data_IF_780202506799
#
_entry.id   IF_780202506799
#
_cell.length_a   1.000
_cell.length_b   1.000
_cell.length_c   1.000
_cell.angle_alpha   90.00
_cell.angle_beta   90.00
_cell.angle_gamma   90.00
#
_symmetry.space_group_name_H-M   'P 1'
#
loop_
_entity.id
_entity.type
_entity.pdbx_description
1 polymer ?
#
# COMPACT_ATOMS: atom_id res chain seq x y z
N UNK A 1 -15.55 -1.19 -5.34
CA UNK A 1 -15.04 -2.15 -5.21
C UNK A 1 -14.76 -2.46 -3.67
N UNK A 2 -13.96 -3.71 -3.61
CA UNK A 2 -13.72 -4.62 -1.68
C UNK A 2 -12.21 -4.37 -2.45
N UNK A 3 -10.95 -4.44 -1.21
CA UNK A 3 -9.61 -4.26 -1.01
C UNK A 3 -8.93 -6.24 -1.87
N UNK A 4 -9.97 -6.97 -1.49
CA UNK A 4 -10.11 -8.52 -1.56
C UNK A 4 -10.79 -8.83 -3.38
N UNK A 5 -11.26 -7.49 -3.94
CA UNK A 5 -11.68 -7.79 -4.89
C UNK A 5 -10.46 -7.49 -5.92
N UNK A 6 -9.33 -6.41 -5.14
CA UNK A 6 -9.04 -5.56 -5.85
C UNK A 6 -7.62 -6.38 -5.76
N UNK A 7 -7.48 -7.12 -4.59
CA UNK A 7 -5.66 -8.23 -4.48
C UNK A 7 -6.10 -9.03 -5.44
N UNK A 8 -7.33 -9.67 -5.76
CA UNK A 8 -7.26 -10.75 -6.42
C UNK A 8 -6.83 -10.20 -8.28
N UNK A 9 -7.38 -8.92 -8.20
CA UNK A 9 -7.08 -8.41 -9.47
C UNK A 9 -5.74 -7.58 -10.22
N UNK A 10 -5.51 -7.27 -9.28
CA UNK A 10 -4.19 -6.25 -9.12
C UNK A 10 -2.90 -7.06 -8.68
N UNK A 11 -2.99 -8.13 -7.85
CA UNK A 11 -1.81 -8.44 -6.97
C UNK A 11 -1.98 -7.41 -5.73
N UNK A 12 -1.09 -7.65 -5.38
CA UNK A 12 -0.37 -7.02 -3.69
C UNK A 12 -0.38 -5.18 -3.91
N UNK A 13 -0.48 -4.34 -3.00
CA UNK A 13 -0.89 -2.94 -3.18
C UNK A 13 0.65 -2.15 -3.27
N UNK A 14 0.24 -1.11 -4.16
CA UNK A 14 1.83 -0.20 -4.18
C UNK A 14 2.29 0.46 -2.76
N UNK A 15 3.17 0.72 -2.45
CA UNK A 15 3.87 1.48 -0.93
C UNK A 15 3.10 2.98 -0.75
N UNK A 16 2.23 3.42 -1.33
CA UNK A 16 1.81 4.59 -1.26
C UNK A 16 -0.01 4.27 -0.35
N UNK A 17 -0.22 3.21 -1.38
CA UNK A 17 -1.82 2.78 -1.04
C UNK A 17 -1.30 2.38 -0.15
N UNK A 18 -0.84 1.36 0.22
CA UNK A 18 -0.27 0.28 1.30
C UNK A 18 -0.40 1.01 2.50
N UNK A 19 0.25 2.53 2.63
CA UNK A 19 0.88 3.35 3.88
C UNK A 19 -0.59 3.64 4.63
N UNK A 20 -1.11 4.51 3.01
CA UNK A 20 -2.13 5.25 3.93
C UNK A 20 -3.24 4.52 3.73
N UNK A 21 -3.66 2.83 3.14
CA UNK A 21 -4.82 2.16 3.71
C UNK A 21 -4.44 1.63 5.26
N UNK A 22 -3.27 1.65 5.17
CA UNK A 22 -2.82 0.81 6.70
C UNK A 22 -3.16 1.72 7.68
N UNK A 23 -3.17 2.98 7.47
CA UNK A 23 -3.14 4.34 8.50
C UNK A 23 -4.88 4.42 8.43
N UNK A 24 -5.58 4.68 7.41
CA UNK A 24 -7.24 4.41 7.10
C UNK A 24 -7.53 3.33 8.56
N UNK A 25 -6.81 2.48 8.14
CA UNK A 25 -7.22 0.86 8.62
C UNK A 25 -7.24 1.05 10.11
N UNK A 26 -5.96 1.46 10.40
CA UNK A 26 -5.54 1.08 11.80
C UNK A 26 -6.26 2.35 12.83
N UNK A 27 -6.57 3.46 11.87
CA UNK A 27 -7.79 4.16 12.59
C UNK A 27 -8.70 4.17 12.62
N UNK A 28 -9.13 3.17 11.77
CA UNK A 28 -10.69 2.94 12.16
C UNK A 28 -10.58 1.52 13.44
N UNK A 29 -9.27 1.10 13.76
CA UNK A 29 -9.23 0.02 14.64
C UNK A 29 -9.17 0.89 15.77
N UNK A 30 -8.57 1.64 16.02
CA UNK A 30 -8.15 2.80 17.46
C UNK A 30 -10.01 3.36 17.45
N UNK A 31 -10.36 3.55 16.73
CA UNK A 31 -12.17 4.27 17.00
C UNK A 31 -12.64 3.48 17.11
N UNK A 32 -13.10 1.97 16.89
CA UNK A 32 -13.44 0.37 16.93
C UNK A 32 -13.12 0.09 18.89
N UNK A 33 -11.64 0.13 19.04
CA UNK A 33 -11.26 -0.23 20.47
C UNK A 33 -11.57 0.65 21.50
N UNK A 34 -11.46 2.34 20.95
CA UNK A 34 -12.19 3.03 22.36
C UNK A 34 -13.83 3.06 22.47
N UNK A 35 -14.53 2.90 21.50
CA UNK A 35 -15.75 2.14 21.75
C UNK A 35 -16.49 0.75 22.29
N UNK A 36 -15.37 -0.05 22.04
CA UNK A 36 -15.75 -1.21 22.77
C UNK A 36 -16.16 -1.90 22.53
N UNK A 37 -15.93 -2.07 20.90
CA UNK A 37 -16.88 -2.69 20.05
C UNK A 37 -15.30 -3.54 18.97
N UNK A 38 -15.87 -4.64 19.04
CA UNK A 38 -14.94 -5.86 17.83
C UNK A 38 -15.85 -6.30 16.82
N UNK A 39 -15.16 -5.86 15.36
CA UNK A 39 -15.11 -6.47 14.26
C UNK A 39 -15.36 -7.66 14.13
N UNK A 40 -14.50 -8.51 14.65
CA UNK A 40 -14.10 -9.96 14.28
C UNK A 40 -13.87 -10.41 12.82
N UNK A 41 -14.38 -9.47 11.97
CA UNK A 41 -14.12 -10.15 10.84
C UNK A 41 -13.16 -9.13 9.71
N UNK A 42 -12.14 -8.69 10.40
CA UNK A 42 -11.42 -7.57 9.95
C UNK A 42 -10.67 -8.27 8.65
N UNK A 43 -10.92 -8.58 6.95
CA UNK A 43 -9.82 -9.17 6.26
C UNK A 43 -10.23 -8.20 4.87
N UNK A 44 -9.67 -7.78 3.63
CA UNK A 44 -9.65 -7.44 2.60
C UNK A 44 -10.84 -7.22 1.93
N UNK A 45 -11.86 -8.50 1.95
CA UNK A 45 -13.26 -8.66 1.57
C UNK A 45 -13.98 -8.01 2.42
N UNK A 46 -13.86 -7.26 3.64
CA UNK A 46 -14.60 -6.70 4.10
C UNK A 46 -14.49 -5.21 4.46
N UNK A 47 -13.33 -4.54 3.44
CA UNK A 47 -13.35 -3.55 3.35
C UNK A 47 -13.21 -3.10 1.99
N UNK A 48 -13.83 -1.30 1.84
CA UNK A 48 -14.06 -1.15 0.61
C UNK A 48 -13.27 -0.12 0.30
N UNK A 49 -12.59 0.42 -1.27
CA UNK A 49 -12.30 1.79 -1.09
C UNK A 49 -13.43 2.57 -2.06
N UNK A 50 -13.26 3.67 -1.63
CA UNK A 50 -14.30 4.56 -1.65
C UNK A 50 -13.54 6.06 -2.09
N UNK A 51 -14.43 7.36 -2.42
CA UNK A 51 -14.27 8.45 -2.65
C UNK A 51 -14.53 8.94 -1.53
N UNK A 52 -14.39 9.51 -0.19
CA UNK A 52 -14.81 9.92 0.86
C UNK A 52 -14.23 11.27 1.68
N UNK A 53 -15.56 11.86 1.87
CA UNK A 53 -14.68 13.58 2.52
C UNK A 53 -14.37 14.57 1.37
N UNK A 54 -13.91 15.17 1.94
CA UNK A 54 -13.83 16.82 0.91
C UNK A 54 -12.02 16.30 0.64
N UNK A 55 -11.88 15.86 -0.64
CA UNK A 55 -10.94 15.74 -1.09
C UNK A 55 -10.99 14.16 -2.15
N UNK A 56 -10.43 14.39 -3.32
CA UNK A 56 -10.88 12.87 -4.44
C UNK A 56 -9.61 12.12 -4.20
N UNK A 57 -9.68 11.84 -3.06
CA UNK A 57 -8.62 10.84 -2.71
C UNK A 57 -9.58 9.47 -2.03
N UNK A 58 -9.01 8.43 -2.18
CA UNK A 58 -9.54 7.55 -2.23
C UNK A 58 -8.82 6.82 -0.67
N UNK A 59 -10.27 6.23 -0.03
CA UNK A 59 -10.15 6.09 1.74
C UNK A 59 -10.77 4.61 1.93
N UNK A 60 -10.42 3.84 2.45
CA UNK A 60 -10.63 2.55 2.86
C UNK A 60 -12.06 2.72 3.92
N UNK A 61 -13.49 2.24 3.72
CA UNK A 61 -14.20 1.86 4.50
C UNK A 61 -14.36 0.55 5.28
N UNK A 62 -14.15 0.56 6.98
CA UNK A 62 -14.44 -0.81 7.33
C UNK A 62 -15.90 -1.11 6.60
N UNK A 63 -16.66 -2.31 6.54
CA UNK A 63 -17.92 -2.90 6.60
C UNK A 63 -17.99 -4.37 6.99
N UNK A 64 -19.54 -4.40 7.67
CA UNK A 64 -20.47 -5.55 7.99
C UNK A 64 -20.08 -6.22 9.11
N UNK A 65 -20.69 -5.67 10.44
CA UNK A 65 -20.39 -5.58 11.24
C UNK A 65 -21.37 -6.80 12.23
N UNK A 66 -21.96 -7.45 11.23
CA UNK A 66 -22.82 -8.96 11.73
C UNK A 66 -22.16 -9.60 12.44
N UNK A 67 -20.80 -9.79 13.09
CA UNK A 67 -20.27 -10.51 14.38
C UNK A 67 -19.90 -9.73 15.26
N UNK A 68 -20.20 -8.14 15.16
CA UNK A 68 -19.87 -7.56 16.46
C UNK A 68 -20.39 -7.66 17.62
N UNK A 69 -21.77 -8.08 17.35
CA UNK A 69 -22.35 -8.54 18.46
C UNK A 69 -22.44 -9.91 19.16
N UNK A 70 -21.78 -10.76 18.83
CA UNK A 70 -21.51 -12.20 19.25
C UNK A 70 -20.86 -12.17 20.51
N UNK A 71 -20.82 -13.09 21.59
CA UNK A 71 -20.52 -13.12 22.61
C UNK A 71 -18.72 -13.28 22.65
N UNK A 72 -18.01 -12.78 23.66
CA UNK A 72 -16.43 -13.13 23.52
C UNK A 72 -16.06 -14.40 23.62
N UNK A 73 -16.90 -15.33 24.00
CA UNK A 73 -16.75 -16.96 24.24
C UNK A 73 -16.78 -17.60 22.37
N UNK A 74 -17.47 -16.74 22.10
CA UNK A 74 -17.60 -17.75 20.26
C UNK A 74 -16.48 -16.97 19.56
N UNK A 75 -14.66 -17.61 19.88
CA UNK A 75 -13.45 -17.81 19.40
C UNK A 75 -13.41 -18.18 18.30
N UNK A 76 -14.71 -18.79 17.33
CA UNK A 76 -14.57 -19.26 16.48
C UNK A 76 -15.21 -18.44 15.15
N UNK A 77 -15.87 -17.36 16.02
CA UNK A 77 -16.69 -16.46 14.76
C UNK A 77 -15.56 -15.46 14.37
N UNK A 78 -15.48 -15.73 12.86
CA UNK A 78 -15.03 -14.85 11.77
C UNK A 78 -14.33 -15.68 10.99
N UNK A 79 -13.31 -15.24 10.05
CA UNK A 79 -12.84 -15.89 8.91
C UNK A 79 -11.52 -16.67 9.29
N UNK A 80 -11.59 -17.95 9.04
CA UNK A 80 -9.81 -18.88 9.00
C UNK A 80 -9.08 -18.02 8.49
N UNK A 81 -7.88 -17.75 9.07
CA UNK A 81 -6.83 -17.18 8.42
C UNK A 81 -6.35 -15.63 9.25
N UNK A 82 -7.41 -14.95 9.85
CA UNK A 82 -7.46 -14.06 10.44
C UNK A 82 -7.84 -13.65 11.39
N UNK A 83 -8.27 -15.21 11.83
CA UNK A 83 -8.52 -15.33 13.34
C UNK A 83 -6.82 -15.57 14.05
N UNK A 84 -7.04 -14.82 15.21
CA UNK A 84 -6.09 -14.95 16.33
C UNK A 84 -5.82 -16.61 16.67
N UNK A 85 -5.31 -17.72 15.98
CA UNK A 85 -4.85 -19.07 16.47
C UNK A 85 -4.69 -19.07 17.97
N UNK A 86 -4.08 -18.21 18.50
CA UNK A 86 -3.97 -18.19 20.03
C UNK A 86 -5.32 -18.57 20.95
N UNK A 87 -6.61 -17.63 20.28
CA UNK A 87 -7.79 -17.52 21.37
C UNK A 87 -8.02 -18.70 22.32
N UNK A 88 -7.76 -19.75 21.62
CA UNK A 88 -8.40 -21.13 22.65
C UNK A 88 -7.44 -21.29 23.65
N UNK A 89 -6.03 -20.56 23.94
CA UNK A 89 -4.99 -20.70 24.91
C UNK A 89 -5.27 -19.52 25.41
N UNK A 90 -5.69 -18.69 25.37
CA UNK A 90 -6.44 -17.33 26.83
C UNK A 90 -7.89 -18.35 28.15
N UNK A 91 -6.91 -17.54 28.59
CA UNK A 91 -7.49 -17.87 30.14
C UNK A 91 -8.55 -16.91 30.90
N UNK A 92 -9.62 -16.76 30.29
CA UNK A 92 -10.51 -17.97 30.08
C UNK A 92 -10.08 -17.72 28.04
N UNK A 93 -11.16 -18.53 27.26
CA UNK A 93 -10.52 -18.45 26.02
C UNK A 93 -11.96 -17.49 25.22
N UNK A 94 -11.04 -16.50 25.31
CA UNK A 94 -12.37 -15.27 24.84
C UNK A 94 -11.59 -14.49 23.77
N UNK A 95 -12.43 -13.50 22.99
CA UNK A 95 -12.31 -13.02 21.49
C UNK A 95 -11.80 -11.64 23.30
N UNK A 96 -10.76 -10.89 22.39
CA UNK A 96 -10.02 -9.49 23.29
C UNK A 96 -9.54 -8.46 22.17
N UNK A 97 -9.17 -7.49 22.41
CA UNK A 97 -8.78 -6.29 21.35
C UNK A 97 -7.06 -6.66 20.63
N UNK A 98 -6.43 -8.02 21.68
CA UNK A 98 -4.96 -8.31 20.46
C UNK A 98 -6.08 -9.28 19.79
N UNK A 99 -6.80 -9.48 19.89
CA UNK A 99 -7.31 -10.61 18.03
C UNK A 99 -7.87 -9.56 17.14
N UNK A 100 -8.35 -8.37 17.64
CA UNK A 100 -8.95 -7.55 16.41
C UNK A 100 -7.90 -7.16 16.39
N UNK A 101 -6.45 -6.64 16.55
CA UNK A 101 -5.22 -5.82 16.20
C UNK A 101 -4.83 -6.94 15.35
N UNK A 102 -4.31 -8.56 15.65
CA UNK A 102 -4.42 -9.82 14.61
C UNK A 102 -4.45 -10.05 13.70
N UNK A 103 -5.84 -9.81 13.16
CA UNK A 103 -6.88 -9.41 11.99
C UNK A 103 -6.52 -8.38 11.63
N UNK A 104 -6.62 -7.15 11.69
CA UNK A 104 -5.72 -5.78 11.16
C UNK A 104 -4.56 -6.59 10.38
N UNK A 105 -3.62 -6.38 11.51
CA UNK A 105 -2.36 -6.98 10.44
C UNK A 105 -2.31 -8.10 10.29
N UNK A 106 -2.84 -9.04 10.04
CA UNK A 106 -3.03 -10.07 8.82
C UNK A 106 -3.51 -9.76 7.67
N UNK A 107 -4.66 -8.70 7.68
CA UNK A 107 -4.90 -8.02 6.68
C UNK A 107 -3.81 -6.91 6.06
N UNK A 108 -3.37 -6.22 6.89
CA UNK A 108 -2.18 -5.67 6.18
C UNK A 108 -1.00 -6.45 5.85
N UNK A 109 -0.59 -7.42 6.05
CA UNK A 109 0.45 -8.02 5.63
C UNK A 109 -0.28 -9.03 4.41
N UNK A 110 -1.48 -9.13 3.94
CA UNK A 110 -1.95 -10.07 2.83
C UNK A 110 -1.70 -8.55 1.74
N UNK A 111 -2.31 -7.30 2.21
CA UNK A 111 -2.19 -6.02 1.51
C UNK A 111 -0.60 -6.28 0.59
N UNK A 112 -0.05 -6.11 1.87
CA UNK A 112 1.76 -5.67 1.11
C UNK A 112 2.19 -7.10 1.11
N UNK A 113 1.99 -8.55 0.97
CA UNK A 113 2.69 -9.35 0.31
C UNK A 113 1.73 -9.92 -0.77
N UNK A 114 0.39 -10.36 -0.80
CA UNK A 114 -0.96 -10.77 -1.70
C UNK A 114 -0.71 -12.22 -0.86
N UNK A 115 -0.19 -12.68 -0.21
CA UNK A 115 -0.36 -13.56 0.52
C UNK A 115 -0.84 -13.47 2.05
N UNK A 116 -1.38 -14.77 3.30
CA UNK A 116 -0.98 -14.63 4.49
C UNK A 116 0.19 -15.11 5.10
N UNK A 117 1.15 -14.82 6.07
CA UNK A 117 2.24 -15.24 6.47
C UNK A 117 1.91 -16.63 7.15
N UNK A 118 2.89 -17.34 7.67
CA UNK A 118 2.39 -18.89 7.76
C UNK A 118 3.15 -19.18 9.24
N UNK A 119 2.29 -19.94 10.17
CA UNK A 119 2.91 -20.69 11.46
C UNK A 119 3.44 -22.16 10.59
N UNK A 120 4.06 -22.39 11.43
CA UNK A 120 5.00 -23.60 11.48
C UNK A 120 5.27 -24.02 9.81
N UNK A 121 4.35 -25.33 9.91
CA UNK A 121 4.20 -25.97 8.36
C UNK A 121 3.19 -25.60 7.67
N UNK A 122 2.44 -24.55 7.95
CA UNK A 122 1.06 -23.80 7.51
C UNK A 122 0.27 -25.40 7.08
N UNK A 123 0.01 -26.32 7.96
CA UNK A 123 -0.98 -27.24 7.97
C UNK A 123 -1.54 -27.65 9.23
N UNK A 124 -0.49 -27.47 10.34
CA UNK A 124 -0.45 -27.69 11.95
C UNK A 124 -1.34 -26.47 12.57
N UNK A 125 -2.58 -26.60 13.29
CA UNK A 125 -3.16 -25.59 13.84
C UNK A 125 -1.95 -25.24 14.96
N UNK A 126 -1.84 -23.57 14.41
CA UNK A 126 -1.04 -23.03 15.55
C UNK A 126 -0.85 -22.78 17.54
N UNK A 127 -2.18 -23.57 17.48
CA UNK A 127 -2.17 -23.04 19.04
C UNK A 127 -1.51 -24.68 19.51
N UNK A 128 -1.84 -26.11 18.79
CA UNK A 128 -1.03 -26.81 19.10
C UNK A 128 0.41 -27.17 19.03
N UNK A 129 1.16 -26.15 18.13
CA UNK A 129 2.20 -26.00 17.85
C UNK A 129 3.23 -25.30 19.03
N UNK A 130 4.61 -25.95 18.88
CA UNK A 130 5.64 -25.37 20.42
C UNK A 130 5.43 -24.10 21.05
N UNK A 131 5.58 -24.26 22.25
CA UNK A 131 5.34 -22.61 22.67
C UNK A 131 6.21 -21.44 22.00
N UNK A 132 7.90 -21.90 21.74
CA UNK A 132 9.03 -21.11 20.54
C UNK A 132 8.35 -21.18 19.49
N UNK A 133 7.14 -21.42 18.71
CA UNK A 133 7.09 -21.60 17.45
C UNK A 133 7.13 -20.02 17.30
N UNK A 134 7.07 -19.78 16.44
CA UNK A 134 6.50 -17.99 15.74
C UNK A 134 6.09 -17.92 14.70
N UNK A 135 5.29 -17.08 13.74
CA UNK A 135 4.63 -17.05 12.84
C UNK A 135 5.98 -16.52 11.74
N UNK A 136 6.26 -17.17 10.82
CA UNK A 136 7.22 -16.85 9.79
C UNK A 136 7.05 -15.63 8.83
N UNK A 137 7.74 -14.67 8.40
CA UNK A 137 7.16 -13.22 7.94
C UNK A 137 8.54 -13.74 6.64
N UNK A 138 7.91 -13.55 5.82
CA UNK A 138 8.60 -13.31 4.36
C UNK A 138 8.76 -12.21 3.97
N UNK A 139 10.07 -11.65 4.70
CA UNK A 139 10.88 -10.40 4.60
C UNK A 139 11.09 -10.05 3.27
N UNK A 140 11.62 -10.89 1.98
CA UNK A 140 11.89 -10.78 0.62
C UNK A 140 11.10 -10.44 -0.05
N UNK A 141 9.85 -10.35 0.60
CA UNK A 141 8.48 -9.60 -0.49
C UNK A 141 8.55 -8.63 -0.21
N UNK A 142 8.82 -7.93 1.25
CA UNK A 142 8.71 -6.72 1.11
C UNK A 142 10.28 -5.68 0.61
N UNK A 143 9.10 -4.25 -0.31
CA UNK A 143 10.30 -3.64 -0.58
C UNK A 143 11.73 -3.29 0.07
N UNK A 144 12.84 -3.24 -0.45
CA UNK A 144 14.20 -3.15 -0.04
C UNK A 144 13.78 -2.16 0.85
N UNK A 145 13.62 -0.86 1.03
CA UNK A 145 13.50 0.37 2.28
C UNK A 145 12.83 -0.13 2.97
N UNK A 146 11.72 -1.18 3.46
CA UNK A 146 10.58 -1.17 3.40
C UNK A 146 10.57 -2.60 4.41
N UNK A 147 11.63 -3.00 3.96
CA UNK A 147 11.96 -4.76 4.48
C UNK A 147 12.28 -5.23 6.34
N UNK A 148 13.03 -4.16 6.60
CA UNK A 148 13.48 -4.53 8.20
C UNK A 148 12.21 -3.33 8.87
N UNK A 149 11.71 -1.93 8.47
CA UNK A 149 10.43 -1.88 9.09
C UNK A 149 9.41 -2.68 9.31
N UNK A 150 8.78 -3.02 7.80
CA UNK A 150 7.31 -4.12 7.94
C UNK A 150 7.83 -5.42 8.53
N UNK A 151 8.86 -6.04 8.72
CA UNK A 151 9.32 -6.59 9.48
C UNK A 151 9.65 -6.84 10.57
N UNK A 152 9.65 -5.96 11.33
CA UNK A 152 9.72 -5.49 12.69
C UNK A 152 8.50 -5.17 13.38
N UNK A 153 7.68 -3.96 12.70
CA UNK A 153 5.93 -4.23 12.85
C UNK A 153 5.12 -5.17 13.08
N UNK A 154 5.02 -6.15 11.92
CA UNK A 154 4.51 -7.64 11.51
C UNK A 154 4.99 -9.01 13.00
N UNK A 155 6.23 -9.22 13.07
CA UNK A 155 6.82 -9.41 14.17
C UNK A 155 6.41 -9.34 15.35
N UNK A 156 5.82 -7.55 16.14
CA UNK A 156 5.44 -7.64 16.90
C UNK A 156 4.00 -7.69 16.69
N UNK A 157 3.05 -7.35 16.22
CA UNK A 157 1.78 -7.57 15.72
C UNK A 157 1.81 -9.10 16.15
N UNK A 158 2.53 -9.65 15.80
CA UNK A 158 2.09 -11.16 16.00
C UNK A 158 3.03 -12.50 16.28
N UNK A 159 3.08 -11.60 17.53
CA UNK A 159 4.18 -12.03 18.87
C UNK A 159 2.94 -13.51 19.24
N UNK A 160 3.73 -14.03 19.83
CA UNK A 160 2.78 -15.92 20.35
C UNK A 160 2.64 -15.17 21.73
N UNK A 161 2.99 -14.45 22.69
CA UNK A 161 2.67 -13.92 23.83
C UNK A 161 2.35 -12.28 23.83
N UNK A 162 1.05 -12.41 24.00
CA UNK A 162 0.23 -11.35 23.96
C UNK A 162 0.76 -9.74 24.51
N UNK A 163 1.55 -10.40 25.75
CA UNK A 163 2.64 -8.90 26.19
C UNK A 163 3.32 -8.52 25.51
N UNK A 164 3.49 -9.31 24.59
CA UNK A 164 4.74 -8.65 23.70
C UNK A 164 4.34 -8.32 22.35
N UNK A 165 2.81 -8.03 22.44
CA UNK A 165 2.53 -7.39 21.10
C UNK A 165 2.09 -6.02 21.32
N UNK A 166 2.10 -4.94 20.87
CA UNK A 166 1.14 -4.04 20.72
C UNK A 166 0.08 -3.89 21.89
N UNK A 167 0.63 -3.19 22.91
CA UNK A 167 -0.63 -2.61 23.95
C UNK A 167 -2.03 -2.45 23.46
N UNK A 168 -1.97 -1.24 22.80
CA UNK A 168 -3.16 -0.65 22.31
C UNK A 168 -2.96 -0.27 20.97
N UNK A 169 -4.35 -0.06 20.04
CA UNK A 169 -4.63 0.02 18.73
C UNK A 169 -3.39 1.58 18.42
N UNK A 170 -3.60 2.13 18.79
CA UNK A 170 -3.12 4.01 18.73
C UNK A 170 -1.61 3.48 18.75
N UNK A 171 -0.59 2.43 19.58
CA UNK A 171 0.65 2.50 19.80
C UNK A 171 0.91 1.51 18.26
N UNK A 172 0.33 0.85 17.73
CA UNK A 172 0.18 -0.09 16.52
C UNK A 172 -0.02 1.04 15.35
N UNK A 173 -0.89 1.84 15.53
CA UNK A 173 -1.09 3.02 14.62
C UNK A 173 0.28 3.98 14.08
N UNK A 174 0.79 4.09 15.62
CA UNK A 174 2.19 4.73 15.33
C UNK A 174 3.07 4.25 14.75
N UNK A 175 3.23 3.14 15.32
CA UNK A 175 4.69 1.54 15.11
C UNK A 175 4.33 1.67 13.23
N UNK A 176 3.22 1.55 12.77
CA UNK A 176 2.88 1.21 11.68
C UNK A 176 3.44 2.68 10.83
N UNK A 177 3.21 3.90 11.28
CA UNK A 177 3.92 5.48 10.33
C UNK A 177 4.84 5.39 10.69
N UNK A 178 5.67 4.79 11.61
CA UNK A 178 7.38 4.82 11.81
C UNK A 178 7.52 4.33 10.68
N UNK A 179 6.99 3.08 10.14
CA UNK A 179 7.64 1.92 9.19
C UNK A 179 8.03 2.78 7.51
N UNK A 180 7.13 4.01 7.86
CA UNK A 180 7.42 4.99 6.39
C UNK A 180 7.61 6.19 6.50
N UNK A 181 8.27 6.64 7.68
CA UNK A 181 8.89 7.89 8.29
C UNK A 181 10.27 8.09 7.89
N UNK A 182 10.80 6.87 7.67
CA UNK A 182 12.28 6.87 6.49
C UNK A 182 12.16 6.32 4.99
N UNK A 183 10.91 5.67 5.30
CA UNK A 183 10.73 6.18 3.59
C UNK A 183 10.84 7.40 3.41
N UNK A 184 11.73 7.99 2.73
CA UNK A 184 11.26 9.53 3.25
C UNK A 184 10.75 9.58 1.22
N UNK A 185 9.06 10.61 1.48
CA UNK A 185 8.65 10.97 0.20
C UNK A 185 9.73 11.48 -0.87
N UNK A 186 10.98 11.89 -0.63
CA UNK A 186 11.76 12.98 -1.11
C UNK A 186 13.14 12.48 -0.66
N UNK A 187 13.69 11.35 -0.90
CA UNK A 187 15.26 10.90 -0.65
C UNK A 187 15.59 11.50 -2.16
N UNK A 188 15.73 12.96 -1.91
CA UNK A 188 16.59 13.60 -3.06
C UNK A 188 17.80 13.07 -3.27
N UNK A 189 18.25 12.57 -4.03
CA UNK A 189 20.18 12.95 -4.05
C UNK A 189 19.62 14.14 -4.35
N UNK A 190 19.77 15.27 -3.10
CA UNK A 190 19.13 16.71 -3.10
C UNK A 190 19.84 17.00 -1.51
N UNK A 191 20.62 17.04 -0.49
CA UNK A 191 21.60 18.26 -0.62
C UNK A 191 21.30 19.71 -2.03
N UNK A 192 21.32 20.70 -1.45
CA UNK A 192 21.31 21.31 -2.81
C UNK A 192 22.21 20.96 -4.07
N UNK A 193 23.13 20.56 -3.79
CA UNK A 193 24.15 19.49 -4.66
C UNK A 193 23.39 18.30 -5.75
N UNK A 194 21.79 17.93 -5.70
CA UNK A 194 21.54 16.94 -6.01
C UNK A 194 20.25 17.37 -6.83
N UNK A 195 19.47 18.37 -6.54
CA UNK A 195 18.48 19.13 -7.41
C UNK A 195 19.35 19.96 -8.42
N UNK A 196 20.45 20.07 -8.12
CA UNK A 196 21.56 21.16 -9.08
C UNK A 196 21.68 19.86 -9.74
N UNK A 197 22.16 18.58 -9.40
CA UNK A 197 22.64 17.56 -9.93
C UNK A 197 21.56 16.68 -11.00
N UNK A 198 20.26 17.12 -10.60
CA UNK A 198 18.91 16.26 -11.48
C UNK A 198 19.16 17.58 -12.24
N UNK A 199 19.33 18.67 -12.28
CA UNK A 199 18.81 19.21 -13.18
C UNK A 199 20.14 19.37 -14.25
N UNK A 200 21.28 19.44 -13.54
CA UNK A 200 22.68 19.08 -14.60
C UNK A 200 22.11 17.44 -15.59
N UNK A 201 21.98 16.36 -15.09
CA UNK A 201 21.26 15.39 -15.69
C UNK A 201 20.37 15.58 -16.52
N UNK A 202 19.06 16.49 -16.38
CA UNK A 202 18.74 16.55 -17.09
C UNK A 202 18.60 17.69 -18.34
N UNK A 203 19.65 18.67 -17.97
CA UNK A 203 20.37 19.38 -19.05
C UNK A 203 21.39 18.73 -20.46
N UNK A 204 22.19 17.36 -19.37
CA UNK A 204 22.51 16.57 -20.55
C UNK A 204 22.35 15.70 -21.06
N UNK A 205 20.59 15.68 -20.54
CA UNK A 205 19.90 14.62 -21.50
C UNK A 205 19.72 14.97 -22.85
N UNK A 206 19.87 13.63 -23.67
CA UNK A 206 19.28 13.41 -25.35
C UNK A 206 17.96 12.45 -25.58
N UNK A 207 17.31 12.38 -26.27
CA UNK A 207 16.28 11.73 -26.66
C UNK A 207 16.62 10.03 -26.59
N UNK A 208 17.53 9.78 -26.70
CA UNK A 208 18.26 8.27 -26.22
C UNK A 208 18.31 7.75 -24.84
N UNK A 209 18.67 8.80 -24.19
CA UNK A 209 18.73 8.81 -22.45
C UNK A 209 17.69 8.05 -22.08
N UNK A 210 18.04 7.05 -21.55
CA UNK A 210 17.20 5.97 -20.55
C UNK A 210 16.24 6.71 -19.55
N UNK A 211 15.33 6.87 -18.95
CA UNK A 211 14.72 7.33 -17.68
C UNK A 211 15.35 7.15 -16.18
N UNK A 212 16.23 5.57 -15.76
CA UNK A 212 17.07 5.59 -14.88
C UNK A 212 17.78 6.75 -14.64
N UNK A 213 18.32 6.99 -15.89
CA UNK A 213 19.08 8.12 -16.13
C UNK A 213 19.14 9.58 -16.00
N UNK A 214 17.89 10.22 -15.84
CA UNK A 214 17.22 11.34 -15.52
C UNK A 214 17.33 11.66 -14.04
N UNK A 215 17.99 10.72 -13.00
CA UNK A 215 17.79 10.49 -11.81
C UNK A 215 15.95 11.30 -11.18
N UNK A 216 15.05 10.50 -11.95
CA UNK A 216 13.71 10.34 -11.08
C UNK A 216 13.77 9.80 -9.89
N UNK A 217 13.05 10.15 -8.93
CA UNK A 217 12.64 9.40 -7.90
C UNK A 217 12.26 7.77 -8.11
N UNK A 218 12.38 7.25 -7.25
CA UNK A 218 12.08 5.82 -8.33
C UNK A 218 10.37 5.40 -8.31
N UNK A 219 9.45 5.74 -7.59
CA UNK A 219 8.56 5.84 -7.77
C UNK A 219 7.86 6.77 -9.27
N UNK A 220 8.76 7.56 -9.55
CA UNK A 220 8.56 8.54 -11.13
C UNK A 220 8.90 7.59 -12.44
N UNK A 221 10.25 6.87 -12.10
CA UNK A 221 10.57 5.82 -12.90
C UNK A 221 9.88 4.76 -12.82
N UNK A 222 9.40 4.42 -11.97
CA UNK A 222 8.68 3.03 -12.07
C UNK A 222 7.08 3.23 -12.49
N UNK A 223 6.35 4.21 -12.65
CA UNK A 223 5.53 4.80 -12.93
C UNK A 223 5.57 4.98 -14.88
N UNK A 224 6.79 5.42 -15.20
CA UNK A 224 7.41 5.63 -16.54
C UNK A 224 7.54 3.79 -16.87
N UNK A 225 8.15 3.12 -16.23
CA UNK A 225 8.27 1.49 -16.53
C UNK A 225 7.33 1.00 -16.82
N UNK A 226 5.85 1.24 -16.35
CA UNK A 226 4.63 0.42 -16.37
C UNK A 226 4.13 1.13 -18.05
N UNK A 227 4.14 1.95 -18.03
CA UNK A 227 3.80 2.47 -19.62
C UNK A 227 4.25 2.42 -20.32
N UNK A 228 5.65 1.74 -20.52
CA UNK A 228 6.56 1.30 -21.59
C UNK A 228 7.34 2.77 -21.96
N UNK A 229 7.41 3.28 -20.72
CA UNK A 229 8.34 5.06 -21.31
C UNK A 229 9.68 4.63 -20.65
N UNK A 230 10.62 4.04 -21.60
CA UNK A 230 11.84 3.59 -21.33
C UNK A 230 13.06 5.09 -21.71
N UNK A 231 12.78 5.59 -22.82
CA UNK A 231 13.65 7.26 -22.79
C UNK A 231 13.45 8.14 -23.01
N UNK A 232 13.55 9.03 -22.96
CA UNK A 232 13.43 10.72 -23.00
C UNK A 232 12.72 10.84 -24.17
N UNK A 233 12.66 10.05 -25.41
CA UNK A 233 11.97 10.39 -26.78
C UNK A 233 10.20 9.65 -26.75
N UNK A 234 10.42 8.74 -25.87
CA UNK A 234 8.81 8.21 -25.36
C UNK A 234 8.54 9.21 -24.45
N UNK A 235 9.06 9.51 -23.60
CA UNK A 235 8.15 10.62 -22.59
C UNK A 235 7.66 11.59 -22.93
N UNK A 236 8.78 12.28 -24.29
CA UNK A 236 8.46 13.26 -25.18
C UNK A 236 7.41 12.82 -25.76
N UNK A 237 7.32 12.32 -26.47
CA UNK A 237 6.22 11.83 -27.31
C UNK A 237 4.92 11.60 -26.91
N UNK A 238 5.03 11.18 -25.34
CA UNK A 238 3.78 10.91 -24.79
C UNK A 238 3.01 12.36 -24.07
N UNK A 239 1.45 12.46 -24.34
CA UNK A 239 0.92 12.94 -24.29
C UNK A 239 0.67 13.83 -22.73
N UNK A 240 1.35 15.52 -22.77
CA UNK A 240 1.36 15.72 -21.11
C UNK A 240 0.13 15.66 -20.56
N UNK A 241 -1.15 15.48 -21.06
CA UNK A 241 -2.59 15.82 -20.36
C UNK A 241 -2.86 14.35 -19.65
N UNK A 242 -2.16 13.09 -20.40
CA UNK A 242 -2.30 11.96 -19.85
C UNK A 242 -1.15 11.67 -18.54
N UNK A 243 0.07 11.97 -18.55
CA UNK A 243 0.96 12.07 -17.38
C UNK A 243 0.30 13.01 -16.46
N UNK A 244 -0.33 13.55 -16.57
CA UNK A 244 -1.13 14.81 -15.52
C UNK A 244 -2.45 13.90 -15.11
N UNK A 245 -3.23 12.92 -15.62
CA UNK A 245 -4.03 11.83 -15.69
C UNK A 245 -3.64 10.44 -15.12
N UNK A 246 -2.43 10.29 -14.97
CA UNK A 246 -2.17 8.82 -14.49
C UNK A 246 -2.85 8.34 -13.33
N UNK A 247 -3.53 7.11 -13.45
CA UNK A 247 -4.47 6.92 -12.45
C UNK A 247 -3.85 5.80 -11.46
N UNK A 248 -3.71 6.04 -10.46
CA UNK A 248 -3.23 5.38 -9.29
C UNK A 248 -1.84 5.99 -8.64
N UNK A 249 -1.69 6.95 -9.45
CA UNK A 249 -0.16 7.89 -9.20
C UNK A 249 -0.53 8.83 -8.49
N UNK A 250 0.80 8.95 -7.11
CA UNK A 250 0.29 10.23 -6.00
C UNK A 250 0.58 11.76 -7.10
N UNK A 251 -0.16 12.54 -6.32
CA UNK A 251 0.31 13.72 -7.03
C UNK A 251 1.46 14.56 -6.83
N UNK A 252 2.83 14.02 -6.05
CA UNK A 252 3.80 14.76 -6.00
C UNK A 252 4.71 14.41 -7.33
N UNK A 253 4.32 12.74 -7.20
CA UNK A 253 5.28 11.49 -8.37
C UNK A 253 4.32 12.28 -9.73
N UNK A 254 3.21 12.56 -10.02
CA UNK A 254 2.61 13.40 -10.61
C UNK A 254 3.12 14.43 -11.69
N UNK A 255 3.68 15.03 -10.53
CA UNK A 255 4.22 16.60 -10.40
C UNK A 255 5.62 17.08 -11.17
N UNK A 256 6.37 15.69 -10.34
CA UNK A 256 7.83 15.33 -11.11
C UNK A 256 8.01 15.36 -12.83
N UNK A 257 7.06 13.65 -12.75
CA UNK A 257 6.81 13.72 -14.02
C UNK A 257 6.53 14.55 -14.99
N UNK A 258 5.67 15.34 -14.63
CA UNK A 258 5.28 16.51 -15.29
C UNK A 258 6.00 18.08 -15.62
N UNK A 259 7.08 17.67 -15.13
CA UNK A 259 8.15 18.85 -14.70
C UNK A 259 9.06 18.48 -15.04
N UNK A 260 9.81 17.50 -15.37
CA UNK A 260 10.72 16.86 -16.15
C UNK A 260 10.35 16.84 -17.65
N UNK A 261 9.23 16.34 -17.58
CA UNK A 261 8.76 16.18 -19.31
C UNK A 261 8.37 17.77 -19.57
N UNK A 262 7.89 18.36 -19.09
CA UNK A 262 8.06 20.09 -19.53
C UNK A 262 9.62 20.74 -19.64
N UNK A 263 10.43 20.30 -18.90
CA UNK A 263 12.14 20.87 -18.79
C UNK A 263 12.83 19.89 -20.07
N UNK A 264 12.16 19.05 -20.48
CA UNK A 264 13.00 18.06 -21.69
C UNK A 264 12.26 19.10 -22.98
N UNK A 265 10.75 19.11 -23.26
CA UNK A 265 10.44 19.67 -23.77
C UNK A 265 11.01 20.97 -24.21
N UNK A 266 10.99 21.78 -23.09
CA UNK A 266 11.70 23.14 -24.01
C UNK A 266 12.76 23.30 -24.73
N UNK A 267 13.77 22.71 -24.11
CA UNK A 267 15.02 22.08 -24.47
C UNK A 267 15.33 21.39 -25.47
N UNK A 268 14.55 20.18 -25.85
CA UNK A 268 14.98 19.10 -26.80
C UNK A 268 13.81 19.44 -27.80
N UNK A 269 12.72 19.86 -27.67
CA UNK A 269 11.48 19.89 -28.31
C UNK A 269 10.55 18.77 -28.59
N UNK A 270 9.77 19.01 -29.01
CA UNK A 270 8.62 17.60 -29.25
C UNK A 270 9.20 16.87 -30.82
N UNK A 271 10.04 15.65 -30.15
CA UNK A 271 10.16 14.57 -31.07
C UNK A 271 8.95 14.47 -32.47
N UNK A 272 9.57 14.71 -33.82
CA UNK A 272 8.94 14.29 -35.08
C UNK A 272 8.79 12.64 -35.16
N UNK A 273 7.49 11.97 -34.79
CA UNK A 273 6.26 11.18 -35.06
C UNK A 273 5.93 10.50 -34.04
N UNK A 274 4.71 11.16 -34.10
CA UNK A 274 3.44 10.16 -33.61
C UNK A 274 2.24 11.07 -35.03
N UNK A 275 1.23 9.72 -34.85
CA UNK A 275 0.44 10.48 -36.03
C UNK A 275 -0.46 11.46 -35.45
N UNK A 276 -1.05 12.59 -36.28
CA UNK A 276 -2.46 13.08 -35.67
C UNK A 276 -3.74 12.28 -36.01
N UNK A 277 -4.27 12.69 -34.30
CA UNK A 277 -4.96 12.16 -33.99
C UNK A 277 -5.94 11.59 -34.73
N UNK A 278 -7.09 10.30 -34.62
CA UNK A 278 -8.45 9.92 -35.53
C UNK A 278 -9.04 11.56 -34.63
N UNK A 279 -9.70 12.24 -35.71
CA UNK A 279 -10.93 12.60 -34.94
C UNK A 279 -12.03 12.06 -34.72
N UNK A 280 -12.43 12.73 -32.70
CA UNK A 280 -13.56 11.95 -32.49
C UNK A 280 -14.90 12.33 -33.43
N UNK A 281 -15.06 11.43 -33.86
CA UNK A 281 -16.39 11.38 -34.38
C UNK A 281 -17.80 11.54 -33.57
N UNK A 282 -17.85 13.00 -33.39
CA UNK A 282 -19.48 13.45 -32.92
C UNK A 282 -20.46 12.40 -33.44
N UNK A 283 -21.37 11.85 -32.23
CA UNK A 283 -22.25 10.62 -32.96
C UNK A 283 -23.59 11.84 -33.64
N UNK A 284 -23.80 11.56 -34.77
CA UNK A 284 -24.75 12.12 -35.38
C UNK A 284 -26.05 12.26 -34.60
N UNK A 285 -26.69 13.70 -34.20
CA UNK A 285 -28.49 13.94 -33.85
C UNK A 285 -29.06 13.09 -34.55
N UNK A 286 -29.68 11.75 -33.86
CA UNK A 286 -31.26 11.38 -34.57
C UNK A 286 -31.82 12.34 -35.05
N UNK A 287 -32.82 12.79 -35.66
CA UNK A 287 -33.70 13.53 -36.15
C UNK A 287 -35.73 12.98 -35.73
#
# INVERSE_FOLDING_TARGET
ETLGQRLRKEGRLQIDLLQRFGEDLLGVVVHLEEQGIWHRDIKPDNIAVGMVGRGDKLHLVLFDFSLSRMPAENIRAGTPGYLDPLLPLRQPPRWDNYAERYAAAMTLYELAVGSLPRWGDGTTDPSQLSPQTEITIDAEQFDSGLREPLSAFFRSAFKRTLKDRFHNAEEMLRAWRDCFKNIDPSRPVADESGSALRNELLDRAVFATTIPELGLGTRASNVLDRENILTVRDLLAFPLRRLSRMRGVGNKTRREITETARHLRQRLGTPASAEPEPETETPPEQP
#
